data_IF_347356222743
#
_entry.id   IF_347356222743
#
_cell.length_a   1.000
_cell.length_b   1.000
_cell.length_c   1.000
_cell.angle_alpha   90.00
_cell.angle_beta   90.00
_cell.angle_gamma   90.00
#
_symmetry.space_group_name_H-M   'P 1'
#
loop_
_entity.id
_entity.type
_entity.pdbx_description
1 polymer ?
#
# COMPACT_ATOMS: atom_id res chain seq x y z
N UNK A 1 9.60 29.75 10.83
CA UNK A 1 8.63 28.71 10.07
C UNK A 1 8.47 27.47 11.45
N UNK A 2 7.47 27.08 11.61
CA UNK A 2 7.12 26.44 12.67
C UNK A 2 6.64 25.06 12.40
N UNK A 3 7.39 24.07 12.28
CA UNK A 3 7.59 22.65 12.09
C UNK A 3 6.51 21.46 12.88
N UNK A 4 5.78 21.68 12.66
CA UNK A 4 4.43 20.75 13.59
C UNK A 4 4.91 18.99 13.33
N UNK A 5 5.49 18.87 13.86
CA UNK A 5 6.25 17.06 14.39
C UNK A 5 4.90 16.32 14.64
N UNK A 6 4.15 15.12 13.96
CA UNK A 6 3.04 14.60 14.98
C UNK A 6 3.78 14.01 16.23
N UNK A 7 2.64 13.88 17.11
CA UNK A 7 2.66 13.50 18.32
C UNK A 7 3.24 11.99 18.37
N UNK A 8 3.85 10.83 18.90
CA UNK A 8 4.04 9.82 19.02
C UNK A 8 2.65 9.16 19.33
N UNK A 9 1.43 8.65 18.88
CA UNK A 9 1.01 7.34 19.12
C UNK A 9 1.41 6.58 19.20
N UNK A 10 0.97 5.14 19.89
CA UNK A 10 1.62 4.23 20.36
C UNK A 10 0.10 3.38 20.07
N UNK A 11 -0.74 3.67 19.74
CA UNK A 11 -2.23 2.90 19.90
C UNK A 11 -2.80 3.36 18.54
N UNK A 12 -2.14 3.38 17.37
CA UNK A 12 -2.33 3.85 16.13
C UNK A 12 -3.06 1.90 15.44
N UNK A 13 -3.96 2.19 14.61
CA UNK A 13 -4.40 0.71 14.41
C UNK A 13 -4.64 1.02 13.13
N UNK A 14 -3.35 0.19 12.48
CA UNK A 14 -3.04 0.66 10.90
C UNK A 14 -4.88 0.37 9.79
N UNK A 15 -5.52 -0.87 10.23
CA UNK A 15 -6.46 -1.12 9.67
C UNK A 15 -7.49 0.01 10.01
N UNK A 16 -7.63 0.98 10.75
CA UNK A 16 -8.59 2.15 10.91
C UNK A 16 -7.83 3.23 10.01
N UNK A 17 -6.75 3.34 10.20
CA UNK A 17 -5.58 4.34 9.76
C UNK A 17 -5.66 4.04 7.60
N UNK A 18 -5.57 3.16 7.60
CA UNK A 18 -5.06 3.16 6.08
C UNK A 18 -6.30 1.90 5.37
N UNK A 19 -7.50 1.33 6.34
CA UNK A 19 -8.21 0.16 5.37
C UNK A 19 -9.42 1.03 5.72
N UNK A 20 -9.90 2.27 5.60
CA UNK A 20 -10.83 3.29 5.47
C UNK A 20 -11.13 2.95 3.89
N UNK A 21 -13.09 2.67 3.71
CA UNK A 21 -13.30 2.89 2.52
C UNK A 21 -13.12 4.33 1.63
N UNK A 22 -12.62 4.68 0.47
CA UNK A 22 -12.26 5.44 -0.26
C UNK A 22 -14.02 5.87 -0.80
N UNK A 23 -14.66 6.94 -0.36
CA UNK A 23 -15.76 7.91 -1.43
C UNK A 23 -15.02 7.73 -3.20
N UNK A 24 -16.35 7.87 -3.43
CA UNK A 24 -16.24 7.56 -4.66
C UNK A 24 -15.96 9.02 -5.26
N UNK A 25 -15.66 9.60 -5.91
CA UNK A 25 -15.38 11.19 -6.62
C UNK A 25 -17.21 11.66 -7.11
N UNK A 26 -17.60 12.88 -6.80
CA UNK A 26 -18.97 13.08 -7.18
C UNK A 26 -19.37 12.75 -8.68
N UNK A 27 -18.14 13.27 -9.24
CA UNK A 27 -17.96 12.95 -11.17
C UNK A 27 -17.96 11.67 -11.86
N UNK A 28 -18.37 10.80 -10.35
CA UNK A 28 -18.22 9.23 -10.87
C UNK A 28 -16.70 8.59 -11.11
N UNK A 29 -15.26 9.30 -11.40
CA UNK A 29 -14.61 8.84 -10.99
C UNK A 29 -13.77 8.22 -10.26
N UNK A 30 -13.13 6.74 -10.41
CA UNK A 30 -12.72 6.33 -9.34
C UNK A 30 -11.46 7.02 -8.61
N UNK A 31 -11.36 7.01 -6.90
CA UNK A 31 -10.33 7.07 -6.10
C UNK A 31 -8.68 6.28 -6.36
N UNK A 32 -8.24 7.17 -6.59
CA UNK A 32 -6.51 5.97 -6.67
C UNK A 32 -5.99 6.53 -5.60
N UNK A 33 -5.25 5.30 -4.72
CA UNK A 33 -4.51 4.98 -4.08
C UNK A 33 -3.07 5.00 -4.79
N UNK A 34 -1.95 5.34 -4.33
CA UNK A 34 -0.54 5.08 -4.24
C UNK A 34 0.52 4.45 -3.20
N UNK A 35 0.37 3.66 -3.38
CA UNK A 35 1.86 2.42 -2.33
C UNK A 35 2.62 2.31 -2.64
N UNK A 36 4.07 2.46 -2.05
CA UNK A 36 5.52 2.15 -2.56
C UNK A 36 6.23 2.13 -1.26
N UNK A 37 6.94 1.33 -1.14
CA UNK A 37 8.22 1.69 -0.34
C UNK A 37 9.72 1.60 -1.14
N UNK A 38 10.29 2.44 -0.29
CA UNK A 38 11.55 3.20 -0.94
C UNK A 38 12.42 3.51 -0.15
N UNK A 39 13.53 2.95 -0.41
CA UNK A 39 14.95 3.46 0.94
C UNK A 39 15.53 5.10 0.68
N UNK A 40 15.86 5.90 1.36
CA UNK A 40 16.38 7.29 1.53
C UNK A 40 17.13 7.83 0.09
N UNK A 41 17.81 7.10 -0.38
CA UNK A 41 17.86 7.49 -1.41
C UNK A 41 17.96 7.27 -3.10
N UNK A 42 16.44 6.77 -2.66
CA UNK A 42 15.36 6.66 -3.94
C UNK A 42 14.80 5.50 -4.29
N UNK A 43 16.03 4.22 -4.29
CA UNK A 43 15.87 3.41 -4.71
C UNK A 43 14.54 2.48 -3.97
N UNK A 44 13.37 1.69 -4.63
CA UNK A 44 12.57 1.21 -4.80
C UNK A 44 12.73 -0.75 -4.19
N UNK A 45 13.96 -1.18 -4.58
CA UNK A 45 14.70 -2.77 -4.52
C UNK A 45 16.06 -2.55 -3.53
N UNK A 46 16.02 -4.00 -2.96
CA UNK A 46 17.46 -4.41 -2.52
C UNK A 46 17.30 -5.70 -3.35
N UNK A 47 18.80 -5.70 -3.83
CA UNK A 47 18.61 -7.20 -4.92
C UNK A 47 17.68 -7.53 -5.91
N UNK A 48 17.14 -6.64 -6.27
CA UNK A 48 15.90 -6.91 -6.94
C UNK A 48 14.97 -6.85 -6.52
N UNK A 49 14.60 -6.95 -5.02
CA UNK A 49 13.63 -7.01 -4.50
C UNK A 49 13.03 -6.14 -3.48
N UNK A 50 12.03 -5.35 -3.74
CA UNK A 50 10.93 -4.78 -2.57
C UNK A 50 10.60 -5.31 -0.59
N UNK A 51 10.99 -6.54 -0.74
CA UNK A 51 10.43 -7.50 0.36
C UNK A 51 11.88 -6.94 1.59
N UNK A 52 12.73 -6.41 0.73
CA UNK A 52 14.35 -6.08 1.59
C UNK A 52 14.05 -4.70 2.24
N UNK A 53 13.15 -4.00 1.75
CA UNK A 53 12.76 -2.47 2.05
C UNK A 53 11.90 -2.67 3.21
N UNK A 54 11.22 -3.79 3.13
CA UNK A 54 10.20 -3.73 4.04
C UNK A 54 10.07 -4.44 5.17
N UNK A 55 9.14 -4.17 6.46
CA UNK A 55 9.10 -4.74 7.90
C UNK A 55 7.47 -5.31 7.83
N UNK A 56 7.36 -5.87 9.36
CA UNK A 56 6.03 -6.21 9.31
C UNK A 56 4.92 -5.33 9.65
N UNK A 57 5.29 -3.94 10.02
CA UNK A 57 4.51 -3.10 10.00
C UNK A 57 4.05 -2.35 8.69
N UNK A 58 4.52 -2.27 7.96
CA UNK A 58 4.62 -1.78 6.49
C UNK A 58 4.07 -3.04 5.67
N UNK A 59 4.15 -4.24 5.84
CA UNK A 59 3.34 -5.03 5.13
C UNK A 59 1.74 -5.43 5.69
N UNK A 60 1.53 -4.63 7.32
CA UNK A 60 0.54 -4.43 7.48
C UNK A 60 -0.36 -3.13 6.89
N UNK A 61 0.19 -2.35 6.84
CA UNK A 61 -0.22 -1.40 5.70
C UNK A 61 -0.74 -1.84 4.35
N UNK A 62 0.16 -2.17 3.78
CA UNK A 62 0.03 -2.67 2.31
C UNK A 62 -1.06 -3.82 2.84
N UNK A 63 -1.22 -4.77 3.17
CA UNK A 63 -2.78 -5.68 3.20
C UNK A 63 -4.13 -4.81 3.89
N UNK A 64 -4.23 -3.43 4.47
CA UNK A 64 -5.11 -2.76 4.99
C UNK A 64 -5.28 -2.07 4.11
N UNK A 65 -4.82 -1.48 2.89
CA UNK A 65 -4.92 -0.90 1.30
C UNK A 65 -5.93 -1.87 0.34
N UNK A 66 -5.25 -2.90 0.77
CA UNK A 66 -5.74 -4.12 -0.20
C UNK A 66 -7.13 -4.44 -0.16
N UNK A 67 -7.46 -4.52 1.37
CA UNK A 67 -8.64 -4.88 1.78
C UNK A 67 -9.71 -4.14 1.16
N UNK A 68 -9.09 -2.38 1.83
CA UNK A 68 -9.88 -1.36 1.09
C UNK A 68 -9.86 -1.14 -0.21
N UNK A 69 -9.26 -1.74 -1.01
CA UNK A 69 -9.29 -1.52 -2.40
C UNK A 69 -10.18 -2.61 -3.61
N UNK A 70 -11.51 -1.80 -4.09
CA UNK A 70 -11.74 -2.64 -5.18
C UNK A 70 -10.75 -3.57 -6.70
N UNK A 71 -9.72 -2.70 -6.99
CA UNK A 71 -9.54 -3.35 -8.13
C UNK A 71 -7.46 -3.08 -7.58
N UNK A 72 -6.83 -3.87 -7.49
CA UNK A 72 -5.10 -3.61 -7.22
C UNK A 72 -4.40 -3.13 -9.39
N UNK A 73 -3.58 -2.13 -9.39
CA UNK A 73 -2.97 -1.84 -10.52
C UNK A 73 -1.80 -2.31 -9.86
N UNK A 74 -1.12 -3.12 -10.35
CA UNK A 74 0.33 -3.28 -10.52
C UNK A 74 1.18 -3.88 -11.63
N UNK A 75 2.14 -3.14 -12.12
CA UNK A 75 3.33 -3.86 -13.35
C UNK A 75 3.54 -4.98 -13.20
N UNK A 76 3.43 -5.72 -14.42
CA UNK A 76 3.84 -6.96 -14.75
C UNK A 76 5.27 -7.32 -14.94
N UNK A 77 5.93 -6.60 -14.83
CA UNK A 77 7.42 -6.63 -14.01
C UNK A 77 7.36 -7.19 -12.54
N UNK A 78 6.95 -6.56 -11.79
CA UNK A 78 6.73 -6.63 -10.48
C UNK A 78 6.00 -7.67 -9.89
N UNK A 79 4.48 -8.46 -10.66
CA UNK A 79 4.45 -9.72 -10.50
C UNK A 79 5.12 -10.66 -10.80
N UNK A 80 6.49 -10.30 -11.77
CA UNK A 80 7.10 -11.85 -12.10
C UNK A 80 7.72 -11.56 -11.07
N UNK A 81 8.95 -10.24 -10.71
CA UNK A 81 10.11 -10.76 -9.97
C UNK A 81 9.10 -11.00 -8.04
N UNK A 82 8.30 -10.31 -7.83
CA UNK A 82 8.03 -10.39 -6.22
C UNK A 82 6.97 -11.59 -6.06
N UNK A 83 6.90 -12.49 -7.35
CA UNK A 83 6.27 -13.59 -6.94
C UNK A 83 4.95 -13.42 -6.18
N UNK A 84 3.88 -12.34 -6.41
CA UNK A 84 2.52 -12.39 -6.66
C UNK A 84 1.44 -13.33 -6.47
N UNK A 85 0.53 -13.89 -5.57
CA UNK A 85 -0.10 -14.63 -5.53
C UNK A 85 -2.03 -14.24 -5.68
N UNK A 86 -2.72 -14.66 -6.23
CA UNK A 86 -4.04 -14.37 -6.09
C UNK A 86 -4.59 -13.57 -4.74
N UNK A 87 -5.01 -12.63 -4.77
CA UNK A 87 -5.86 -11.95 -3.43
C UNK A 87 -7.11 -12.79 -2.66
N UNK A 88 -6.17 -13.17 -1.11
CA UNK A 88 -7.17 -13.76 -0.58
C UNK A 88 -8.69 -13.15 -0.83
N UNK A 89 -8.99 -11.74 -0.72
CA UNK A 89 -10.40 -11.16 -1.10
C UNK A 89 -11.20 -11.73 -1.95
N UNK A 90 -12.03 -12.20 -1.97
CA UNK A 90 -13.14 -13.02 -2.60
C UNK A 90 -13.53 -11.32 -3.53
N UNK A 91 -13.35 -11.50 -5.16
CA UNK A 91 -14.02 -10.28 -6.10
C UNK A 91 -12.54 -9.39 -6.31
N UNK A 92 -11.61 -9.78 -5.69
CA UNK A 92 -10.86 -8.31 -5.99
C UNK A 92 -9.71 -9.23 -6.98
N UNK A 93 -9.37 -7.90 -7.73
CA UNK A 93 -8.46 -8.36 -8.86
C UNK A 93 -7.28 -7.66 -8.83
N UNK A 94 -6.19 -8.00 -9.79
CA UNK A 94 -4.60 -7.57 -9.85
C UNK A 94 -4.81 -7.40 -11.24
N UNK A 95 -4.28 -6.27 -11.90
CA UNK A 95 -4.20 -6.50 -13.25
C UNK A 95 -3.60 -4.66 -13.22
#
# INVERSE_FOLDING_TARGET
MHQLLPSFNSAVNLREAYGVARQRHESGRPTIGLCMVMSIDGSTVVEGRSTLLSNPTDRDVIIALRAAADTIVVGAGTIREQMYTPPGKLGLRVG
#
